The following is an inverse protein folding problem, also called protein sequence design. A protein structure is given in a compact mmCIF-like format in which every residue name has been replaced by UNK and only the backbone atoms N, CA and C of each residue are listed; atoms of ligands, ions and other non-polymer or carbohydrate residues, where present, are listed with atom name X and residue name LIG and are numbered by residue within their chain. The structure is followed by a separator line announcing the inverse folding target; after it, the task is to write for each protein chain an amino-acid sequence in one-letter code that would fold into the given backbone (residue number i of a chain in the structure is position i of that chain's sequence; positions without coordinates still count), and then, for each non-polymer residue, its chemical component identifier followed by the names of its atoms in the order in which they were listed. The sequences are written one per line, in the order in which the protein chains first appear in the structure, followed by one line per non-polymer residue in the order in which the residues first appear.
data_IF_761729861917
#
_entry.id   IF_761729861917
#
_cell.length_a   1.000
_cell.length_b   1.000
_cell.length_c   1.000
_cell.angle_alpha   90.00
_cell.angle_beta   90.00
_cell.angle_gamma   90.00
#
_symmetry.space_group_name_H-M   'P 1'
#
loop_
_entity.id
_entity.type
_entity.pdbx_description
1 polymer ?
#
# COMPACT_ATOMS: atom_id res chain seq x y z
N UNK A 1 5.02 -10.93 -6.86
CA UNK A 1 5.72 -10.36 -7.74
C UNK A 1 5.41 -10.48 -9.08
N UNK A 2 5.83 -9.23 -9.81
CA UNK A 2 5.92 -9.64 -11.78
C UNK A 2 7.08 -9.20 -12.21
N UNK A 3 6.93 -7.88 -12.87
CA UNK A 3 8.10 -7.94 -13.51
C UNK A 3 9.03 -7.31 -12.81
N UNK A 4 10.41 -8.01 -13.01
CA UNK A 4 11.76 -8.26 -12.42
C UNK A 4 11.29 -9.18 -10.79
N UNK A 5 10.65 -9.84 -11.06
CA UNK A 5 10.02 -10.70 -9.77
C UNK A 5 11.70 -11.97 -9.13
N UNK A 6 12.59 -12.43 -9.79
CA UNK A 6 13.28 -12.77 -9.46
C UNK A 6 14.51 -11.88 -9.02
N UNK A 7 14.55 -10.44 -9.27
CA UNK A 7 15.46 -9.57 -8.60
C UNK A 7 15.02 -9.38 -7.11
N UNK A 8 13.77 -9.11 -6.89
CA UNK A 8 12.91 -8.88 -5.83
C UNK A 8 13.06 -9.71 -4.79
N UNK A 9 13.02 -11.05 -5.53
CA UNK A 9 13.21 -12.57 -4.77
C UNK A 9 14.55 -12.48 -4.01
N UNK A 10 16.07 -12.09 -4.94
CA UNK A 10 17.17 -12.19 -4.66
C UNK A 10 17.23 -11.55 -3.77
N UNK A 11 17.34 -10.14 -3.86
CA UNK A 11 17.19 -9.14 -2.46
C UNK A 11 16.44 -9.57 -1.36
N UNK A 12 15.70 -9.85 -1.84
CA UNK A 12 15.10 -10.43 -0.30
C UNK A 12 15.49 -11.31 0.12
N UNK A 13 15.71 -12.43 -0.31
CA UNK A 13 16.46 -13.81 0.61
C UNK A 13 18.06 -12.91 1.10
N UNK A 14 19.09 -12.40 0.21
CA UNK A 14 19.82 -12.05 0.74
C UNK A 14 20.00 -10.78 1.86
N UNK A 15 18.70 -10.05 1.41
CA UNK A 15 18.81 -9.04 2.58
C UNK A 15 18.05 -9.17 3.88
N UNK A 16 17.31 -10.48 3.90
CA UNK A 16 16.81 -10.64 5.37
C UNK A 16 16.62 -12.34 4.98
N UNK A 17 17.20 -13.19 5.02
CA UNK A 17 17.97 -14.43 5.18
C UNK A 17 16.74 -15.36 6.33
N UNK A 18 16.96 -14.52 7.45
CA UNK A 18 15.77 -14.87 8.54
C UNK A 18 14.20 -14.67 8.44
N UNK A 19 13.76 -14.25 7.27
CA UNK A 19 12.30 -13.85 7.14
C UNK A 19 12.22 -15.12 6.34
N UNK A 20 10.66 -16.01 6.66
CA UNK A 20 9.96 -16.63 6.01
C UNK A 20 9.37 -15.70 5.06
N UNK A 21 9.47 -16.19 3.60
CA UNK A 21 8.76 -15.40 2.58
C UNK A 21 8.72 -16.86 1.49
N UNK A 22 6.88 -16.15 1.15
CA UNK A 22 6.49 -16.81 -0.34
C UNK A 22 6.27 -16.08 -1.52
N UNK A 23 6.40 -16.63 -2.21
CA UNK A 23 6.76 -15.39 -3.28
C UNK A 23 5.32 -15.85 -4.53
N UNK A 24 4.44 -15.05 -4.99
CA UNK A 24 3.26 -15.54 -5.87
C UNK A 24 3.58 -14.57 -6.84
N UNK A 25 3.51 -15.10 -7.65
CA UNK A 25 3.64 -14.50 -9.39
C UNK A 25 2.72 -14.17 -9.80
N UNK A 26 2.51 -13.19 -10.66
CA UNK A 26 1.08 -12.41 -11.07
C UNK A 26 1.79 -12.17 -12.52
N UNK A 27 1.30 -13.18 -13.13
CA UNK A 27 1.67 -13.10 -14.43
C UNK A 27 1.24 -12.35 -15.56
N UNK A 28 -0.71 -12.35 -15.31
CA UNK A 28 -1.44 -11.33 -15.92
C UNK A 28 -1.33 -9.83 -15.12
N UNK A 29 -1.12 -8.78 -15.42
CA UNK A 29 -1.59 -7.36 -14.35
C UNK A 29 -2.80 -7.07 -14.91
N UNK A 30 -3.81 -7.65 -13.94
CA UNK A 30 -4.99 -7.58 -13.66
C UNK A 30 -5.39 -6.51 -12.47
N UNK A 31 -4.43 -6.41 -11.79
CA UNK A 31 -4.70 -5.01 -10.50
C UNK A 31 -4.54 -5.29 -9.46
N UNK A 32 -4.35 -4.52 -8.15
CA UNK A 32 -3.91 -5.08 -7.08
C UNK A 32 -4.87 -5.84 -6.25
N UNK A 33 -5.80 -6.00 -6.61
CA UNK A 33 -6.86 -7.18 -5.95
C UNK A 33 -6.67 -8.36 -6.36
N UNK A 34 -6.21 -8.23 -7.61
CA UNK A 34 -6.10 -9.89 -8.59
C UNK A 34 -4.79 -10.40 -7.91
N UNK A 35 -3.59 -9.42 -7.35
CA UNK A 35 -2.29 -9.74 -6.66
C UNK A 35 -2.63 -10.48 -5.56
N UNK A 36 -3.22 -9.55 -4.62
CA UNK A 36 -4.14 -10.16 -3.42
C UNK A 36 -4.91 -11.59 -3.68
N UNK A 37 -5.48 -11.68 -4.55
CA UNK A 37 -6.45 -13.09 -4.32
C UNK A 37 -5.11 -14.36 -4.60
N UNK A 38 -4.45 -14.10 -5.77
CA UNK A 38 -2.96 -15.19 -5.75
C UNK A 38 -2.77 -15.59 -4.99
N UNK A 39 -2.49 -14.78 -3.56
CA UNK A 39 -2.29 -15.14 -1.86
C UNK A 39 -3.17 -15.93 -1.08
N UNK A 40 -4.18 -16.16 -1.39
CA UNK A 40 -5.31 -17.14 -0.99
C UNK A 40 -4.73 -18.13 -0.35
N UNK A 41 -4.09 -18.81 -0.84
CA UNK A 41 -4.07 -20.32 -0.25
C UNK A 41 -2.91 -20.12 0.84
N UNK A 42 -1.92 -19.40 0.59
CA UNK A 42 -0.90 -19.21 1.56
C UNK A 42 -1.42 -18.44 2.34
N UNK A 43 -2.05 -17.56 2.60
CA UNK A 43 -2.44 -16.73 3.64
C UNK A 43 -3.46 -16.85 4.54
N UNK A 44 -4.60 -17.68 4.03
CA UNK A 44 -5.67 -18.76 4.84
C UNK A 44 -6.56 -17.92 5.31
N UNK A 45 -6.60 -17.89 6.66
CA UNK A 45 -7.50 -16.47 7.82
C UNK A 45 -6.72 -15.99 8.27
N UNK A 46 -5.43 -16.04 8.54
CA UNK A 46 -4.88 -14.86 9.06
C UNK A 46 -4.98 -13.82 8.71
N UNK A 47 -4.77 -12.89 9.95
CA UNK A 47 -4.51 -11.61 10.17
C UNK A 47 -3.47 -10.74 8.76
N UNK A 48 -3.93 -10.07 8.00
CA UNK A 48 -2.65 -8.94 6.82
C UNK A 48 -2.62 -7.56 7.48
N UNK A 49 -1.14 -7.57 6.74
CA UNK A 49 -1.08 -6.33 6.69
C UNK A 49 -0.18 -6.09 5.53
N UNK A 50 -1.21 -5.44 4.13
CA UNK A 50 -0.63 -5.23 2.51
C UNK A 50 -0.30 -4.01 3.31
N UNK A 51 1.04 -3.86 2.14
CA UNK A 51 1.70 -2.82 1.80
C UNK A 51 1.99 -3.15 0.77
N UNK A 52 1.75 -1.87 -0.47
CA UNK A 52 2.49 -1.25 -1.34
C UNK A 52 3.97 -0.89 -1.78
N UNK A 53 4.21 -1.81 -2.41
CA UNK A 53 5.42 -2.36 -2.82
C UNK A 53 6.44 -0.38 -3.21
N UNK A 54 5.49 0.46 -3.60
CA UNK A 54 6.09 1.64 -4.08
C UNK A 54 5.82 3.12 -3.19
N UNK A 55 5.57 2.20 -2.54
CA UNK A 55 5.08 3.73 -0.95
C UNK A 55 6.19 3.36 0.47
N UNK A 56 6.67 4.28 0.48
CA UNK A 56 7.19 4.76 2.30
C UNK A 56 6.65 5.59 2.66
N UNK A 57 6.29 4.92 3.95
CA UNK A 57 5.34 5.55 4.78
C UNK A 57 6.18 6.12 6.39
N UNK A 58 5.68 6.98 7.12
CA UNK A 58 6.08 6.89 8.53
C UNK A 58 4.71 7.21 9.60
N UNK A 59 4.50 6.35 10.24
CA UNK A 59 3.17 6.03 11.01
C UNK A 59 3.87 5.31 12.43
N UNK A 60 2.70 5.24 13.33
CA UNK A 60 2.97 4.55 14.57
C UNK A 60 2.64 3.07 14.17
N UNK A 61 3.97 2.11 14.29
CA UNK A 61 3.45 0.50 13.88
C UNK A 61 2.64 0.12 15.15
N UNK A 62 2.61 0.58 16.23
CA UNK A 62 2.00 0.56 17.77
C UNK A 62 0.54 0.32 17.43
N UNK A 63 -0.10 1.87 16.91
CA UNK A 63 -0.74 1.93 17.03
C UNK A 63 -2.20 1.02 16.06
N UNK A 64 -1.21 0.60 14.99
CA UNK A 64 -1.85 -0.15 13.92
C UNK A 64 -1.92 -1.68 14.13
N UNK A 65 -0.85 -2.04 14.85
CA UNK A 65 -0.92 -3.53 15.19
C UNK A 65 -1.85 -3.73 16.19
N UNK A 66 -1.67 -3.16 17.49
CA UNK A 66 -2.02 -3.17 18.43
C UNK A 66 -3.79 -2.69 18.42
N UNK A 67 -4.14 -2.18 17.24
CA UNK A 67 -5.70 -1.87 16.92
C UNK A 67 -6.77 -3.01 17.15
N UNK A 68 -8.21 -2.91 17.82
CA UNK A 68 -8.97 -4.34 17.98
C UNK A 68 -9.69 -4.15 16.38
N UNK A 69 -9.27 -3.33 15.64
CA UNK A 69 -10.36 -2.66 14.14
C UNK A 69 -9.07 -3.29 13.02
N UNK A 70 -9.49 -3.37 11.78
CA UNK A 70 -9.29 -3.23 10.51
C UNK A 70 -8.83 -2.04 10.38
N UNK A 71 -7.86 -1.75 9.71
CA UNK A 71 -7.15 0.12 9.64
C UNK A 71 -7.04 0.25 8.34
N UNK A 72 -7.66 1.34 7.78
CA UNK A 72 -6.64 2.01 6.38
C UNK A 72 -5.53 3.34 7.07
N UNK A 73 -4.53 3.51 6.33
CA UNK A 73 -3.39 4.13 6.49
C UNK A 73 -4.06 5.26 5.12
N UNK A 74 -4.38 6.44 5.67
CA UNK A 74 -4.59 8.02 4.92
C UNK A 74 -4.09 9.20 4.82
N UNK A 75 -3.64 9.84 4.05
CA UNK A 75 -3.06 10.86 4.08
C UNK A 75 -4.23 12.55 3.23
N UNK A 76 -4.20 13.01 4.20
CA UNK A 76 -4.95 14.67 3.45
C UNK A 76 -3.49 14.75 2.17
N UNK A 77 -4.52 14.89 1.20
CA UNK A 77 -3.53 15.23 -0.02
C UNK A 77 -4.33 16.88 -0.87
N UNK A 78 -3.72 17.64 -1.57
CA UNK A 78 -5.03 18.84 -2.34
C UNK A 78 -5.71 18.26 -3.24
N UNK A 79 -5.18 17.45 -4.48
CA UNK A 79 -5.69 16.47 -5.19
C UNK A 79 -5.48 15.09 -5.09
N UNK A 80 -6.83 14.54 -4.52
CA UNK A 80 -6.78 13.18 -4.28
C UNK A 80 -7.19 12.16 -6.06
N UNK A 81 -7.47 13.25 -6.63
CA UNK A 81 -8.62 11.95 -7.86
C UNK A 81 -7.37 11.02 -8.67
N UNK A 82 -5.77 11.03 -8.13
CA UNK A 82 -4.98 9.39 -8.38
C UNK A 82 -4.90 8.57 -7.88
N UNK A 83 -5.72 8.64 -6.39
CA UNK A 83 -5.27 7.83 -5.02
C UNK A 83 -7.07 7.05 -4.93
N UNK A 84 -7.22 5.66 -4.18
CA UNK A 84 -8.19 5.67 -3.44
C UNK A 84 -8.68 6.59 -2.39
N UNK A 85 -10.15 7.17 -2.33
CA UNK A 85 -10.32 8.28 -1.57
C UNK A 85 -11.15 7.59 -0.41
N UNK A 86 -10.92 8.06 0.94
CA UNK A 86 -11.41 7.31 2.28
C UNK A 86 -12.52 8.32 2.21
N UNK A 87 -13.66 8.35 2.47
CA UNK A 87 -14.74 9.15 3.15
C UNK A 87 -14.90 8.35 5.01
N UNK A 88 -14.58 9.17 6.22
CA UNK A 88 -14.37 8.80 7.65
C UNK A 88 -15.72 9.39 8.08
N UNK A 89 -16.55 8.93 8.60
CA UNK A 89 -18.01 9.05 9.61
C UNK A 89 -17.66 9.84 10.84
N UNK A 90 -18.76 10.86 11.22
CA UNK A 90 -18.50 10.91 12.43
C UNK A 90 -18.25 10.30 13.95
N UNK A 91 -18.39 9.04 13.75
CA UNK A 91 -17.78 7.99 14.35
C UNK A 91 -16.51 7.41 14.29
N UNK A 92 -15.38 8.25 13.17
CA UNK A 92 -14.09 7.77 13.19
C UNK A 92 -13.85 6.40 12.24
N UNK A 93 -15.03 5.82 11.90
CA UNK A 93 -15.25 4.62 11.13
C UNK A 93 -15.17 5.29 9.28
N UNK A 94 -14.69 3.87 8.29
CA UNK A 94 -14.26 4.85 7.24
C UNK A 94 -15.93 4.23 6.35
N UNK A 95 -16.76 4.93 6.40
CA UNK A 95 -17.98 5.09 5.42
C UNK A 95 -17.94 4.15 4.22
N UNK A 96 -16.61 4.83 3.57
CA UNK A 96 -17.04 4.28 1.86
C UNK A 96 -15.10 4.90 1.14
N UNK A 97 -14.75 3.81 0.34
CA UNK A 97 -13.92 4.03 -0.23
C UNK A 97 -13.83 3.81 -1.58
N UNK A 98 -13.25 4.49 -2.62
CA UNK A 98 -13.40 4.94 -3.94
C UNK A 98 -11.95 4.96 -4.92
N UNK A 99 -12.05 3.78 -5.45
CA UNK A 99 -10.68 4.21 -6.40
C UNK A 99 -10.51 5.07 -7.66
N UNK A 100 -9.70 6.19 -7.29
CA UNK A 100 -9.36 7.55 -8.72
C UNK A 100 -10.68 7.99 -8.65
N UNK A 101 -11.51 8.20 -8.08
CA UNK A 101 -12.74 9.13 -8.40
C UNK A 101 -12.92 10.65 -9.10
N UNK A 102 -13.85 10.72 -10.24
CA UNK A 102 -13.60 11.64 -10.69
C UNK A 102 -13.77 13.25 -10.07
N UNK A 103 -14.97 12.76 -8.93
CA UNK A 103 -15.80 13.62 -8.44
C UNK A 103 -15.50 13.26 -6.88
N UNK A 104 -14.24 13.26 -6.39
CA UNK A 104 -13.57 13.32 -4.97
C UNK A 104 -14.78 13.81 -3.74
N UNK A 105 -15.02 13.08 -3.11
CA UNK A 105 -15.93 13.19 -1.66
C UNK A 105 -15.22 13.87 -0.54
N UNK A 106 -13.88 13.14 -0.67
CA UNK A 106 -12.70 13.72 0.53
C UNK A 106 -11.40 13.78 -0.05
N UNK A 107 -10.79 14.17 0.71
CA UNK A 107 -9.51 14.77 0.47
C UNK A 107 -8.49 13.83 1.05
N UNK A 108 -8.70 12.20 1.78
CA UNK A 108 -7.93 11.66 2.57
C UNK A 108 -7.95 10.52 1.25
N UNK A 109 -6.84 10.42 0.98
CA UNK A 109 -5.97 9.61 0.14
C UNK A 109 -5.53 8.45 0.93
N UNK A 110 -5.79 7.35 0.37
CA UNK A 110 -5.14 5.85 0.67
C UNK A 110 -3.49 5.83 0.29
N UNK A 111 -3.16 5.54 1.13
CA UNK A 111 -1.28 5.52 1.08
C UNK A 111 -0.98 3.95 0.79
N UNK A 112 -1.34 2.82 0.46
CA UNK A 112 -1.30 1.80 0.23
C UNK A 112 -0.75 0.85 1.69
N UNK A 113 -1.13 1.07 2.73
CA UNK A 113 -1.10 0.22 3.89
C UNK A 113 -2.19 0.13 4.83
N UNK A 114 -2.64 -1.02 4.24
CA UNK A 114 -3.76 -1.73 5.20
C UNK A 114 -3.90 -2.93 6.31
N UNK A 115 -4.06 -3.07 7.34
CA UNK A 115 -4.63 -3.86 8.38
C UNK A 115 -5.95 -4.42 7.52
N UNK A 116 -6.01 -5.97 7.77
CA UNK A 116 -7.05 -6.20 7.40
C UNK A 116 -7.16 -8.18 8.38
N UNK A 117 -8.27 -7.85 9.41
CA UNK A 117 -8.34 -8.76 10.37
C UNK A 117 -9.43 -9.99 10.06
N UNK A 118 -10.35 -9.16 8.87
CA UNK A 118 -11.44 -9.81 8.39
C UNK A 118 -11.30 -10.97 6.92
N UNK A 119 -9.66 -11.53 7.35
CA UNK A 119 -8.83 -11.98 5.87
C UNK A 119 -10.05 -12.97 4.68
N UNK A 120 -10.44 -13.55 5.43
CA UNK A 120 -12.19 -14.66 5.13
C UNK A 120 -12.90 -14.01 3.98
N UNK A 121 -13.59 -12.72 4.81
CA UNK A 121 -14.01 -11.77 4.23
C UNK A 121 -13.31 -10.98 2.98
N UNK A 122 -12.48 -10.68 3.26
CA UNK A 122 -11.75 -9.71 2.02
C UNK A 122 -11.84 -10.82 0.91
N UNK A 123 -11.26 -12.31 1.21
CA UNK A 123 -11.25 -13.12 -0.26
C UNK A 123 -13.10 -13.44 -0.97
N UNK A 124 -14.06 -13.26 0.13
CA UNK A 124 -15.34 -13.23 -0.80
C UNK A 124 -15.55 -12.10 -1.37
N UNK A 125 -15.15 -10.54 -0.91
CA UNK A 125 -15.30 -9.92 -1.59
C UNK A 125 -14.21 -9.49 -2.92
N UNK A 126 -12.95 -10.05 -3.00
CA UNK A 126 -12.55 -10.24 -4.29
C UNK A 126 -13.01 -11.18 -5.17
N UNK A 127 -13.65 -12.65 -4.39
CA UNK A 127 -14.18 -13.26 -5.08
C UNK A 127 -15.21 -12.93 -6.14
N UNK A 128 -16.01 -12.39 -5.36
CA UNK A 128 -17.40 -11.17 -6.08
C UNK A 128 -16.87 -10.57 -6.96
N UNK A 129 -15.84 -9.90 -6.78
CA UNK A 129 -15.68 -8.70 -8.03
C UNK A 129 -15.14 -9.45 -9.14
N UNK A 130 -14.34 -10.62 -9.18
CA UNK A 130 -14.14 -11.43 -10.11
C UNK A 130 -15.15 -12.20 -10.91
N UNK A 131 -16.35 -12.74 -10.17
CA UNK A 131 -17.15 -13.56 -10.52
C UNK A 131 -18.13 -12.33 -11.33
N UNK A 132 -18.18 -11.23 -11.03
CA UNK A 132 -19.02 -10.19 -11.69
C UNK A 132 -18.11 -9.17 -12.32
N UNK A 133 -16.67 -9.47 -12.70
CA UNK A 133 -16.07 -8.76 -13.59
C UNK A 133 -16.25 -7.07 -13.21
N UNK A 134 -16.30 -6.78 -12.21
CA UNK A 134 -16.47 -5.01 -11.56
C UNK A 134 -14.96 -4.98 -11.91
N UNK A 135 -14.67 -4.02 -12.30
CA UNK A 135 -13.38 -3.37 -12.50
C UNK A 135 -13.62 -1.75 -12.49
N UNK A 136 -12.11 -1.26 -11.81
CA UNK A 136 -12.30 0.21 -11.63
C UNK A 136 -11.06 0.37 -12.87
N UNK A 137 -11.03 1.03 -13.86
CA UNK A 137 -9.82 1.44 -14.83
C UNK A 137 -9.43 0.24 -15.29
N UNK A 138 -10.30 -0.45 -15.91
CA UNK A 138 -9.72 -2.17 -15.93
C UNK A 138 -9.45 -2.78 -15.51
N UNK A 139 -8.92 -2.50 -14.31
CA UNK A 139 -8.33 -3.38 -12.71
C UNK A 139 -9.24 -3.96 -12.14
N UNK A 140 -8.98 -5.07 -11.44
CA UNK A 140 -9.62 -5.20 -10.33
C UNK A 140 -8.49 -4.87 -9.03
N UNK A 141 -9.58 -3.64 -8.15
CA UNK A 141 -8.73 -2.74 -7.74
C UNK A 141 -9.10 -3.32 -5.70
N UNK A 142 -8.03 -3.54 -4.92
CA UNK A 142 -8.32 -3.82 -3.50
C UNK A 142 -9.08 -2.95 -3.03
N UNK A 143 -8.81 -1.56 -3.44
CA UNK A 143 -10.24 -0.44 -2.76
C UNK A 143 -11.62 -0.86 -3.07
N UNK A 144 -11.93 -1.39 -4.24
CA UNK A 144 -13.28 -2.22 -4.46
C UNK A 144 -13.89 -3.24 -3.75
N UNK A 145 -12.41 -3.97 -3.60
CA UNK A 145 -12.83 -5.27 -2.20
C UNK A 145 -13.30 -4.33 -1.17
N UNK A 146 -12.24 -3.55 -0.74
CA UNK A 146 -12.47 -2.66 0.59
C UNK A 146 -13.77 -2.59 1.07
N UNK A 147 -14.02 -1.67 -0.14
CA UNK A 147 -16.05 -0.74 -0.29
C UNK A 147 -16.44 -2.06 -0.16
N UNK A 148 -16.56 -3.41 -0.83
CA UNK A 148 -17.58 -4.24 -0.59
C UNK A 148 -17.48 -4.57 0.30
N UNK A 149 -16.36 -4.65 0.99
CA UNK A 149 -16.61 -5.61 3.21
C UNK A 149 -16.90 -4.07 3.44
N UNK A 150 -17.00 -2.77 3.14
CA UNK A 150 -17.71 -2.12 4.00
C UNK A 150 -18.93 -1.77 3.93
N UNK A 151 -19.82 -1.33 2.68
CA UNK A 151 -20.92 -1.84 2.59
C UNK A 151 -21.57 -3.33 3.11
N UNK A 152 -20.82 -3.83 3.42
CA UNK A 152 -21.34 -5.38 3.75
C UNK A 152 -20.99 -5.66 5.05
N UNK A 153 -20.74 -4.15 6.00
CA UNK A 153 -20.46 -3.62 7.41
C UNK A 153 -19.66 -4.42 7.81
N UNK A 154 -18.44 -4.92 7.49
CA UNK A 154 -17.09 -4.57 7.94
C UNK A 154 -16.59 -3.34 8.31
N UNK A 155 -16.14 -3.29 9.56
CA UNK A 155 -15.37 -1.93 10.76
C UNK A 155 -14.37 -1.33 10.05
N UNK A 156 -13.77 -0.63 9.61
CA UNK A 156 -12.55 0.06 9.40
C UNK A 156 -12.63 1.43 9.85
N UNK A 157 -11.23 1.17 10.55
CA UNK A 157 -10.65 3.03 11.09
C UNK A 157 -9.78 3.06 10.47
N UNK A 158 -9.32 4.76 9.98
CA UNK A 158 -8.42 5.29 9.47
C UNK A 158 -7.56 5.53 10.29
N UNK A 159 -5.84 5.17 9.87
CA UNK A 159 -4.72 5.57 10.66
C UNK A 159 -4.06 7.05 9.58
N UNK A 160 -3.59 7.81 10.07
CA UNK A 160 -3.05 8.88 9.69
C UNK A 160 -1.23 9.11 9.67
N UNK A 161 -1.14 8.83 8.68
CA UNK A 161 0.74 8.63 8.52
C UNK A 161 1.46 9.98 8.90
N UNK A 162 2.26 9.92 9.10
CA UNK A 162 3.29 11.49 9.07
C UNK A 162 3.84 11.92 8.13
N UNK A 163 4.66 11.43 7.49
CA UNK A 163 5.09 11.18 6.07
C UNK A 163 4.78 10.04 4.97
N UNK A 164 4.56 10.69 4.23
CA UNK A 164 4.07 9.39 2.80
C UNK A 164 4.95 9.79 1.25
N UNK A 165 5.80 8.94 0.81
CA UNK A 165 6.42 8.95 -0.33
C UNK A 165 5.91 7.80 -1.06
N UNK A 166 5.14 8.69 -2.35
CA UNK A 166 4.29 7.90 -3.55
C UNK A 166 5.73 7.78 -4.81
N UNK A 167 5.84 6.59 -4.60
CA UNK A 167 7.30 6.09 -5.59
C UNK A 167 6.78 5.61 -6.83
N UNK A 168 5.64 5.68 -6.97
CA UNK A 168 5.06 5.07 -8.05
C UNK A 168 5.25 5.60 -9.32
N UNK A 169 5.36 6.80 -9.67
CA UNK A 169 6.22 7.85 -10.68
C UNK A 169 7.32 8.43 -10.50
N UNK A 170 7.42 9.01 -11.45
CA UNK A 170 8.97 8.99 -11.80
C UNK A 170 9.79 10.31 -11.07
N UNK A 171 8.96 11.36 -11.05
CA UNK A 171 8.88 12.62 -10.93
C UNK A 171 8.65 12.38 -9.48
N UNK A 172 7.34 11.75 -8.32
CA UNK A 172 7.43 11.74 -7.28
C UNK A 172 8.40 10.68 -6.92
N UNK A 173 9.58 9.82 -7.59
CA UNK A 173 9.99 8.94 -7.01
C UNK A 173 11.27 10.52 -6.66
N UNK A 174 11.48 11.44 -7.18
CA UNK A 174 13.00 12.38 -6.92
C UNK A 174 12.69 12.78 -5.90
N UNK A 175 11.25 13.55 -5.99
CA UNK A 175 10.90 14.33 -4.92
C UNK A 175 10.94 13.77 -3.44
N UNK A 176 10.81 12.06 -3.56
CA UNK A 176 10.57 11.39 -2.48
C UNK A 176 12.10 11.24 -1.89
N UNK A 177 13.04 11.40 -3.19
CA UNK A 177 14.63 10.53 -2.82
C UNK A 177 15.36 11.99 -2.51
N UNK A 178 14.72 13.18 -2.86
CA UNK A 178 15.41 14.67 -2.37
C UNK A 178 15.44 14.54 -1.13
N UNK A 179 13.78 14.82 -0.58
CA UNK A 179 13.37 14.59 1.02
C UNK A 179 14.09 13.56 1.74
N UNK A 180 14.12 12.69 1.57
CA UNK A 180 14.80 11.43 2.10
C UNK A 180 16.19 11.94 2.11
N UNK A 181 16.90 12.06 0.86
CA UNK A 181 18.38 12.14 1.28
C UNK A 181 18.75 13.68 2.22
N UNK A 182 17.65 14.58 2.37
CA UNK A 182 17.96 15.61 3.02
C UNK A 182 17.72 15.32 4.66
N UNK A 183 16.14 14.05 4.93
CA UNK A 183 15.86 13.46 5.94
C UNK A 183 17.04 12.72 6.93
N UNK A 184 17.84 11.96 6.37
CA UNK A 184 18.17 10.74 6.52
C UNK A 184 19.98 10.87 6.14
N UNK A 185 19.82 11.80 4.63
CA UNK A 185 21.46 11.29 4.04
C UNK A 185 22.23 12.14 4.95
N UNK A 186 22.55 12.73 5.98
CA UNK A 186 23.14 14.10 6.84
C UNK A 186 24.58 13.36 7.10
N UNK A 187 24.94 12.37 6.91
CA UNK A 187 26.45 11.93 7.15
C UNK A 187 27.00 10.74 5.97
N UNK A 188 27.18 11.21 5.06
CA UNK A 188 28.39 10.23 4.19
C UNK A 188 29.10 9.98 5.04
N UNK A 189 29.44 9.38 5.97
CA UNK A 189 30.92 9.08 7.31
C UNK A 189 32.07 8.25 6.36
N UNK A 190 33.30 9.55 6.29
CA UNK A 190 34.49 8.64 6.38
C UNK A 190 34.54 7.42 5.40
N UNK A 191 34.85 6.82 4.18
CA UNK A 191 35.65 6.15 4.01
C UNK A 191 35.71 5.67 2.59
N UNK A 192 34.92 5.91 1.55
CA UNK A 192 34.42 5.64 0.48
C UNK A 192 35.62 6.82 -0.71
N UNK A 193 36.61 6.71 -0.79
CA UNK A 193 37.21 7.69 -2.02
C UNK A 193 36.90 7.10 -3.41
N UNK A 194 35.38 7.37 -3.69
CA UNK A 194 35.35 7.38 -5.04
C UNK A 194 36.46 8.67 -6.11
N UNK A 195 37.05 7.45 -6.70
CA UNK A 195 38.25 8.05 -7.92
C UNK A 195 37.24 8.50 -8.89
N UNK A 196 37.35 10.34 -9.15
CA UNK A 196 36.92 10.77 -9.98
C UNK A 196 35.51 11.48 -9.75
N UNK A 197 35.17 11.65 -8.43
CA UNK A 197 33.90 11.29 -8.07
C UNK A 197 34.09 13.11 -7.18
N UNK A 198 32.86 13.93 -7.48
CA UNK A 198 32.47 15.30 -7.15
C UNK A 198 31.38 14.91 -6.15
N UNK A 199 31.35 14.80 -4.72
CA UNK A 199 29.82 14.52 -4.14
C UNK A 199 29.43 15.96 -3.28
N UNK A 200 28.17 16.20 -4.34
CA UNK A 200 27.54 17.87 -4.28
C UNK A 200 26.54 17.53 -2.89
N UNK A 201 26.84 17.95 -1.51
CA UNK A 201 25.64 17.99 -0.55
C UNK A 201 24.65 18.17 -0.74
N UNK A 202 23.26 17.86 -0.71
CA UNK A 202 22.12 18.13 -1.01
C UNK A 202 21.65 19.58 -0.14
#
# INVERSE_FOLDING_TARGET
VGYLGEKIQDYVHQSYPNLTTHFVYQNERQGTGHAIELTKSIVGDDEVFVVLGDTICEYDVQEVVNSPYSMLGVKKVDDPRNFGVATIGEDGFIEQVVEKPAIPKSNMALVGLYKIKETHFLFECLHHLFIQDIKTQGEYNLTDALDCMIKRGAKFQSFKVKSWFDCGKKETLLESNATLMKKYGGNIKDGHDFEDTIIIPP
#
